data_IF_072567802387
#
_entry.id   IF_072567802387
#
_cell.length_a   1.000
_cell.length_b   1.000
_cell.length_c   1.000
_cell.angle_alpha   90.00
_cell.angle_beta   90.00
_cell.angle_gamma   90.00
#
_symmetry.space_group_name_H-M   'P 1'
#
loop_
_entity.id
_entity.type
_entity.pdbx_description
1 polymer ?
#
# COMPACT_ATOMS: atom_id res chain seq x y z
N UNK A 1 -36.02 40.46 42.22
CA UNK A 1 -36.43 39.73 40.28
C UNK A 1 -34.94 39.91 40.18
N UNK A 2 -34.26 39.62 40.58
CA UNK A 2 -32.98 39.84 40.33
C UNK A 2 -31.68 38.62 40.42
N UNK A 3 -31.98 37.46 41.23
CA UNK A 3 -31.63 36.46 41.97
C UNK A 3 -31.49 35.02 40.68
N UNK A 4 -32.33 35.69 39.71
CA UNK A 4 -32.58 34.19 39.02
C UNK A 4 -31.40 34.90 37.26
N UNK A 5 -31.12 35.73 37.44
CA UNK A 5 -30.41 36.18 36.57
C UNK A 5 -28.69 35.93 36.56
N UNK A 6 -28.61 36.23 37.86
CA UNK A 6 -26.93 35.65 38.72
C UNK A 6 -26.90 34.58 38.29
N UNK A 7 -27.53 33.99 38.86
CA UNK A 7 -26.99 31.99 38.38
C UNK A 7 -27.50 31.71 36.61
N UNK A 8 -28.21 32.12 36.42
CA UNK A 8 -28.29 31.71 34.47
C UNK A 8 -27.24 32.60 33.94
N UNK A 9 -26.50 33.86 34.28
CA UNK A 9 -25.29 34.33 33.86
C UNK A 9 -23.66 33.52 34.80
N UNK A 10 -23.62 32.63 35.77
CA UNK A 10 -22.72 31.96 36.10
C UNK A 10 -23.57 30.80 35.71
N UNK A 11 -24.39 29.83 35.39
CA UNK A 11 -24.39 28.66 34.41
C UNK A 11 -23.93 29.04 32.92
N UNK A 12 -24.29 30.49 32.19
CA UNK A 12 -23.99 30.35 30.99
C UNK A 12 -21.93 30.87 30.64
N UNK A 13 -21.35 30.89 31.77
CA UNK A 13 -19.96 31.26 31.82
C UNK A 13 -19.24 30.14 32.18
N UNK A 14 -19.79 28.72 33.55
CA UNK A 14 -20.03 27.43 33.52
C UNK A 14 -19.65 27.05 31.96
N UNK A 15 -21.01 27.42 31.23
CA UNK A 15 -20.62 26.84 30.31
C UNK A 15 -19.84 26.55 29.05
N UNK A 16 -19.98 28.36 28.77
CA UNK A 16 -18.65 28.44 27.99
C UNK A 16 -17.34 28.39 28.49
N UNK A 17 -16.80 27.91 29.80
CA UNK A 17 -15.66 27.14 30.06
C UNK A 17 -15.66 25.35 29.97
N UNK A 18 -16.93 25.11 29.84
CA UNK A 18 -17.11 23.56 29.35
C UNK A 18 -16.53 22.92 27.64
N UNK A 19 -17.41 24.09 27.02
CA UNK A 19 -17.31 24.42 26.01
C UNK A 19 -15.35 24.42 25.59
N UNK A 20 -14.55 23.17 25.44
CA UNK A 20 -13.80 22.45 25.24
C UNK A 20 -12.83 24.25 24.83
N UNK A 21 -12.25 24.84 25.66
CA UNK A 21 -11.17 25.81 25.68
C UNK A 21 -9.63 25.49 24.19
N UNK A 22 -9.63 26.21 23.59
CA UNK A 22 -8.88 26.42 22.28
C UNK A 22 -7.49 25.99 22.91
N UNK A 23 -7.06 25.62 24.05
CA UNK A 23 -5.77 25.37 24.66
C UNK A 23 -5.88 23.94 25.57
N UNK A 24 -7.35 23.04 25.52
CA UNK A 24 -6.92 22.27 25.93
C UNK A 24 -6.14 20.56 24.83
N UNK A 25 -5.46 20.49 25.47
CA UNK A 25 -4.21 19.33 24.14
C UNK A 25 -5.97 18.37 23.48
N UNK A 26 -5.63 17.97 22.84
CA UNK A 26 -6.14 17.38 21.59
C UNK A 26 -5.71 15.80 22.19
N UNK A 27 -6.80 14.78 22.39
CA UNK A 27 -6.57 13.39 22.82
C UNK A 27 -5.78 13.05 21.82
N UNK A 28 -4.35 12.38 22.24
CA UNK A 28 -3.42 11.60 21.26
C UNK A 28 -4.14 10.50 20.55
N UNK A 29 -3.99 10.48 19.50
CA UNK A 29 -4.92 9.26 18.19
C UNK A 29 -4.17 8.16 18.93
N UNK A 30 -5.39 7.32 19.32
CA UNK A 30 -5.07 5.66 19.70
C UNK A 30 -5.29 4.65 18.51
N UNK A 31 -5.66 5.05 17.57
CA UNK A 31 -6.15 4.20 16.58
C UNK A 31 -4.82 3.20 16.23
N UNK A 32 -5.41 1.61 15.63
CA UNK A 32 -4.39 0.52 15.99
C UNK A 32 -3.94 0.94 14.14
N UNK A 33 -2.65 0.55 13.40
CA UNK A 33 -2.64 0.40 12.05
C UNK A 33 -3.63 -0.25 11.48
N UNK A 34 -4.58 -1.66 11.77
CA UNK A 34 -4.88 -2.39 11.18
C UNK A 34 -6.85 -1.29 11.02
N UNK A 35 -6.84 -0.55 11.98
CA UNK A 35 -8.08 0.43 11.93
C UNK A 35 -7.67 1.95 10.61
N UNK A 36 -6.43 1.87 10.89
CA UNK A 36 -5.67 3.16 9.63
C UNK A 36 -5.42 2.69 8.53
N UNK A 37 -5.45 1.50 8.29
CA UNK A 37 -5.28 0.63 6.27
C UNK A 37 -6.90 0.28 6.66
N UNK A 38 -7.89 0.12 7.47
CA UNK A 38 -9.61 0.06 6.88
C UNK A 38 -9.85 1.52 6.33
N UNK A 39 -9.16 2.51 7.54
CA UNK A 39 -9.97 3.74 6.82
C UNK A 39 -9.12 4.29 5.49
N UNK A 40 -8.05 3.70 5.16
CA UNK A 40 -7.28 4.27 4.13
C UNK A 40 -8.20 3.76 3.04
N UNK A 41 -8.61 2.79 2.67
CA UNK A 41 -9.17 2.14 2.04
C UNK A 41 -10.39 2.64 1.60
N UNK A 42 -11.06 2.87 2.84
CA UNK A 42 -12.58 3.20 2.55
C UNK A 42 -12.77 4.81 2.17
N UNK A 43 -11.50 5.47 2.03
CA UNK A 43 -11.14 6.94 1.99
C UNK A 43 -10.81 7.02 0.55
N UNK A 44 -10.26 6.06 0.06
CA UNK A 44 -9.10 5.75 -1.15
C UNK A 44 -8.68 5.12 -1.49
N UNK A 45 -8.53 3.84 -0.58
CA UNK A 45 -7.92 2.81 -1.35
C UNK A 45 -8.29 2.01 -2.70
N UNK A 46 -9.85 2.04 -2.14
CA UNK A 46 -10.79 1.45 -2.97
C UNK A 46 -10.55 1.73 -4.54
N UNK A 47 -11.03 3.30 -4.12
CA UNK A 47 -10.65 3.56 -5.93
C UNK A 47 -9.02 3.03 -6.84
N UNK A 48 -8.35 2.18 -6.04
CA UNK A 48 -7.27 1.76 -6.81
C UNK A 48 -7.30 0.92 -7.68
N UNK A 49 -6.78 1.05 -8.83
CA UNK A 49 -6.62 -0.51 -9.33
C UNK A 49 -6.58 -1.63 -8.65
N UNK A 50 -5.63 -1.79 -8.40
CA UNK A 50 -5.22 -2.79 -7.15
C UNK A 50 -5.72 -2.93 -6.06
N UNK A 51 -6.31 -2.15 -5.57
CA UNK A 51 -6.82 -1.43 -3.74
C UNK A 51 -7.03 -2.93 -3.40
N UNK A 52 -7.88 -3.51 -3.34
CA UNK A 52 -7.82 -5.07 -2.90
C UNK A 52 -6.95 -6.13 -2.63
N UNK A 53 -6.21 -5.74 -3.20
CA UNK A 53 -4.48 -6.47 -3.62
C UNK A 53 -3.53 -5.43 -2.39
N UNK A 54 -3.47 -4.41 -2.27
CA UNK A 54 -3.06 -3.68 -1.16
C UNK A 54 -3.59 -3.83 0.09
N UNK A 55 -4.68 -3.41 0.40
CA UNK A 55 -5.29 -3.64 1.39
C UNK A 55 -5.25 -5.55 2.25
N UNK A 56 -5.05 -6.39 1.31
CA UNK A 56 -4.37 -7.56 2.00
C UNK A 56 -3.05 -7.51 2.28
N UNK A 57 -2.52 -6.97 1.88
CA UNK A 57 -0.82 -6.53 2.05
C UNK A 57 -0.56 -6.50 3.08
N UNK A 58 -1.35 -4.82 2.87
CA UNK A 58 -1.04 -4.00 4.41
C UNK A 58 -1.34 -4.74 5.77
N UNK A 59 -2.92 -5.47 5.51
CA UNK A 59 -3.30 -6.05 6.58
C UNK A 59 -2.62 -7.10 7.09
N UNK A 60 -2.09 -7.82 6.33
CA UNK A 60 -0.53 -9.04 6.61
C UNK A 60 0.25 -8.50 6.88
N UNK A 61 0.75 -7.35 7.32
CA UNK A 61 1.91 -6.42 7.77
C UNK A 61 1.15 -5.90 8.62
N UNK A 62 0.40 -5.46 8.88
CA UNK A 62 -0.25 -5.21 10.21
C UNK A 62 -0.10 -6.07 11.14
N UNK A 63 -0.48 -7.43 11.05
CA UNK A 63 -0.44 -8.56 11.53
C UNK A 63 1.06 -8.75 12.18
N UNK A 64 2.11 -9.09 11.15
CA UNK A 64 3.31 -9.06 11.18
C UNK A 64 3.82 -8.13 12.19
N UNK A 65 3.46 -7.10 12.28
CA UNK A 65 3.75 -5.68 13.43
C UNK A 65 3.49 -5.85 14.69
N UNK A 66 2.48 -7.28 14.89
CA UNK A 66 1.64 -7.16 16.29
C UNK A 66 0.57 -6.31 16.03
N UNK A 67 -0.15 -5.63 15.14
CA UNK A 67 -1.27 -4.08 15.24
C UNK A 67 -0.32 -3.36 16.01
N UNK A 68 0.50 -2.72 16.09
CA UNK A 68 0.56 -1.31 17.04
C UNK A 68 -0.27 -0.42 17.24
N UNK A 69 -0.46 0.61 18.04
CA UNK A 69 -0.52 2.03 17.80
C UNK A 69 -0.09 2.77 17.02
N UNK A 70 -0.81 2.97 15.73
CA UNK A 70 -0.29 3.52 14.29
C UNK A 70 0.97 4.34 14.74
N UNK A 71 0.66 5.52 15.59
CA UNK A 71 1.61 6.71 15.86
C UNK A 71 2.78 6.13 16.65
N UNK A 72 2.88 5.09 17.44
CA UNK A 72 3.80 4.41 17.66
C UNK A 72 4.53 3.39 17.19
N UNK A 73 4.60 2.77 15.84
CA UNK A 73 5.03 1.98 14.91
C UNK A 73 6.58 3.00 14.52
N UNK A 74 7.63 2.16 14.84
CA UNK A 74 8.95 2.28 14.92
C UNK A 74 9.81 1.70 13.59
N UNK A 75 10.51 2.52 13.31
CA UNK A 75 11.91 1.83 12.37
C UNK A 75 12.37 1.07 12.87
N UNK A 76 12.79 0.91 14.07
CA UNK A 76 13.01 -0.31 14.49
C UNK A 76 12.42 -1.61 14.21
N UNK A 77 10.96 -1.87 14.83
CA UNK A 77 10.34 -2.49 14.64
C UNK A 77 9.68 -3.06 13.21
N UNK A 78 9.45 -2.28 12.27
CA UNK A 78 9.97 -2.23 11.04
C UNK A 78 11.04 -3.05 10.69
N UNK A 79 12.19 -2.62 9.89
CA UNK A 79 13.41 -2.96 10.19
C UNK A 79 13.43 -4.33 11.03
N UNK A 80 13.18 -4.94 11.54
CA UNK A 80 13.32 -5.80 12.45
C UNK A 80 12.33 -6.91 11.75
N UNK A 81 11.05 -6.11 11.49
CA UNK A 81 10.32 -7.48 10.46
C UNK A 81 10.97 -7.70 9.37
N UNK A 82 11.23 -6.32 8.79
CA UNK A 82 12.47 -6.82 6.96
C UNK A 82 12.59 -7.81 7.29
N UNK A 83 13.88 -7.30 8.34
CA UNK A 83 14.98 -8.46 8.57
C UNK A 83 14.69 -9.78 8.01
N UNK A 84 13.60 -10.51 9.63
CA UNK A 84 12.75 -11.55 9.03
C UNK A 84 12.10 -12.35 7.75
N UNK A 85 11.48 -11.29 6.87
CA UNK A 85 11.25 -11.40 5.89
C UNK A 85 12.20 -11.85 4.91
N UNK A 86 13.20 -11.02 4.84
CA UNK A 86 14.26 -11.24 3.91
C UNK A 86 15.19 -12.34 4.14
N UNK A 87 15.01 -13.35 5.60
CA UNK A 87 15.76 -14.31 6.05
C UNK A 87 14.86 -15.50 5.16
N UNK A 88 13.30 -15.38 5.07
CA UNK A 88 12.31 -16.35 4.99
C UNK A 88 12.25 -15.87 3.44
N UNK A 89 13.50 -15.62 2.68
CA UNK A 89 13.46 -15.73 1.10
C UNK A 89 12.39 -14.51 0.38
N UNK A 90 12.24 -13.75 1.04
CA UNK A 90 11.05 -12.44 0.46
C UNK A 90 12.43 -11.14 -0.35
N UNK A 91 11.66 -11.47 -1.61
CA UNK A 91 12.50 -10.38 -2.15
C UNK A 91 12.48 -8.88 -1.80
N UNK A 92 13.86 -8.51 -1.59
CA UNK A 92 13.92 -6.89 -1.46
C UNK A 92 12.72 -6.09 -2.28
N UNK A 93 12.55 -6.44 -3.28
CA UNK A 93 11.59 -6.01 -4.21
C UNK A 93 10.39 -5.46 -3.79
N UNK A 94 9.83 -7.12 -2.95
CA UNK A 94 8.82 -6.97 -2.23
C UNK A 94 8.74 -6.21 -0.81
N UNK A 95 9.49 -6.18 -0.57
CA UNK A 95 9.52 -5.37 1.00
C UNK A 95 9.59 -4.32 0.62
N UNK A 96 10.05 -3.56 -0.34
CA UNK A 96 10.35 -2.04 -0.76
C UNK A 96 8.85 -1.17 -0.92
N UNK A 97 8.03 -2.61 -1.78
CA UNK A 97 6.26 -2.07 -2.33
C UNK A 97 5.65 -2.22 -0.87
N UNK A 98 6.04 -3.30 0.03
CA UNK A 98 5.65 -2.83 1.59
C UNK A 98 5.50 -2.07 2.34
N UNK A 99 6.75 -1.09 2.19
CA UNK A 99 7.31 0.00 2.99
C UNK A 99 6.57 0.89 1.79
N UNK A 100 6.39 1.06 0.90
CA UNK A 100 5.65 1.85 0.41
C UNK A 100 4.61 1.99 0.41
N UNK A 101 3.48 0.90 0.63
CA UNK A 101 2.39 1.01 0.99
C UNK A 101 1.63 1.59 2.21
N UNK A 102 2.60 1.06 3.01
CA UNK A 102 2.80 1.39 4.70
C UNK A 102 2.67 2.83 4.53
N UNK A 103 3.28 3.84 4.30
CA UNK A 103 4.40 4.81 3.51
C UNK A 103 2.70 5.58 3.23
N UNK A 104 2.35 5.22 2.28
CA UNK A 104 0.84 5.94 1.64
C UNK A 104 -0.29 5.65 2.11
N UNK A 105 -0.57 4.93 2.93
CA UNK A 105 -1.36 5.12 4.16
C UNK A 105 -1.73 6.49 5.25
N UNK A 106 -0.15 5.62 5.70
CA UNK A 106 -0.08 7.80 6.62
C UNK A 106 0.05 8.85 5.78
N UNK A 107 0.67 8.83 4.37
CA UNK A 107 0.21 10.12 3.79
C UNK A 107 -0.47 10.99 3.71
N UNK A 108 -1.41 9.52 2.82
CA UNK A 108 -3.08 10.31 2.31
C UNK A 108 -3.74 9.89 3.26
N UNK A 109 -4.09 9.57 4.41
CA UNK A 109 -4.44 9.57 5.65
C UNK A 109 -4.43 11.23 5.92
N UNK A 110 -3.04 11.73 6.44
CA UNK A 110 -2.96 12.82 7.04
C UNK A 110 -2.68 14.06 5.81
N UNK A 111 -3.05 14.01 4.67
CA UNK A 111 -3.50 14.62 3.56
C UNK A 111 -4.51 14.87 3.49
N UNK A 112 -5.56 13.77 4.17
CA UNK A 112 -7.18 13.91 3.98
C UNK A 112 -7.69 14.68 5.44
N UNK A 113 -6.30 15.35 6.57
CA UNK A 113 -6.91 15.82 7.48
C UNK A 113 -7.15 15.00 8.78
N UNK A 114 -7.14 13.39 8.51
CA UNK A 114 -7.54 12.43 9.79
C UNK A 114 -6.13 12.29 10.27
N UNK A 115 -5.18 12.43 10.46
CA UNK A 115 -4.10 12.35 11.40
C UNK A 115 -3.50 13.76 11.34
N UNK A 116 -2.82 14.28 13.01
CA UNK A 116 -2.14 14.93 13.18
C UNK A 116 -1.23 14.90 13.40
N UNK A 117 -0.49 13.96 13.17
CA UNK A 117 1.05 13.23 13.29
C UNK A 117 1.53 12.79 11.78
N UNK A 118 3.27 13.00 11.62
CA UNK A 118 3.74 12.46 10.52
C UNK A 118 4.07 11.46 10.51
N UNK A 119 4.11 10.32 9.14
CA UNK A 119 4.44 9.17 8.99
C UNK A 119 5.48 8.39 9.54
N UNK A 120 5.85 8.06 10.55
CA UNK A 120 6.47 7.04 11.43
C UNK A 120 7.40 6.50 10.94
N UNK A 121 7.02 5.94 9.46
CA UNK A 121 8.52 5.33 8.65
C UNK A 121 9.07 6.03 7.61
N UNK A 122 8.71 7.31 7.62
CA UNK A 122 9.32 8.36 6.33
C UNK A 122 10.88 8.42 6.73
N UNK A 123 11.45 8.39 7.55
CA UNK A 123 13.45 7.95 7.57
C UNK A 123 13.98 6.63 7.00
N UNK A 124 12.82 5.52 6.72
CA UNK A 124 13.43 4.26 6.58
C UNK A 124 13.70 3.64 4.97
N UNK A 125 14.83 3.94 4.79
CA UNK A 125 15.49 3.72 2.94
C UNK A 125 15.05 2.65 3.23
N UNK A 126 14.72 2.35 2.21
CA UNK A 126 14.61 1.50 0.55
C UNK A 126 15.59 0.73 0.85
N UNK A 127 15.50 -0.75 0.57
CA UNK A 127 16.62 -1.48 -0.09
C UNK A 127 16.98 -0.93 -1.32
N UNK A 128 18.50 -1.32 -1.26
CA UNK A 128 18.71 -0.97 -2.66
C UNK A 128 18.80 -2.04 -3.63
N UNK A 129 18.15 -2.05 -4.70
CA UNK A 129 18.16 -3.38 -5.77
C UNK A 129 19.16 -3.16 -6.45
N UNK A 130 19.68 -4.28 -6.57
CA UNK A 130 20.69 -4.77 -8.08
C UNK A 130 19.48 -4.89 -9.18
N UNK A 131 19.87 -3.88 -10.31
CA UNK A 131 19.09 -4.28 -11.44
C UNK A 131 19.56 -5.18 -12.16
N UNK A 132 18.56 -6.69 -11.88
CA UNK A 132 18.63 -7.77 -12.95
C UNK A 132 19.14 -6.77 -14.68
N UNK A 133 19.92 -7.18 -14.87
CA UNK A 133 20.18 -7.32 -16.78
C UNK A 133 19.33 -7.76 -18.01
N UNK A 134 18.64 -7.24 -18.31
CA UNK A 134 17.64 -7.59 -19.14
C UNK A 134 17.98 -8.86 -20.35
N UNK A 135 18.03 -9.67 -19.89
CA UNK A 135 18.43 -10.83 -21.11
C UNK A 135 17.25 -10.79 -21.82
N UNK A 136 17.81 -11.13 -23.13
CA UNK A 136 16.92 -10.99 -24.66
C UNK A 136 17.45 -12.57 -24.79
N UNK A 137 16.18 -13.07 -25.60
CA UNK A 137 16.54 -14.32 -26.76
C UNK A 137 17.65 -14.11 -27.46
N UNK A 138 18.35 -14.32 -28.07
CA UNK A 138 18.86 -14.65 -29.67
C UNK A 138 18.30 -15.43 -30.56
N UNK A 139 19.06 -15.47 -31.78
CA UNK A 139 18.05 -15.78 -33.05
C UNK A 139 17.72 -17.58 -32.87
N UNK A 140 18.95 -17.80 -32.37
CA UNK A 140 18.69 -19.64 -32.45
C UNK A 140 18.02 -19.72 -30.67
N UNK A 141 17.87 -19.13 -29.70
CA UNK A 141 16.82 -19.24 -28.49
C UNK A 141 15.80 -18.95 -28.78
N UNK A 142 15.23 -18.28 -29.97
CA UNK A 142 13.67 -18.13 -30.13
C UNK A 142 13.81 -19.20 -31.14
N UNK A 143 14.38 -19.50 -31.67
CA UNK A 143 13.98 -21.03 -32.94
C UNK A 143 13.95 -22.27 -31.49
N UNK A 144 14.39 -22.54 -30.49
CA UNK A 144 14.76 -23.31 -29.04
C UNK A 144 13.35 -23.34 -29.02
N UNK A 145 13.00 -22.07 -28.58
CA UNK A 145 11.57 -21.63 -27.99
C UNK A 145 10.37 -21.81 -28.70
N UNK A 146 10.56 -21.98 -30.45
CA UNK A 146 9.37 -21.87 -30.91
C UNK A 146 9.11 -23.52 -31.12
N UNK A 147 10.40 -24.11 -31.19
CA UNK A 147 10.40 -25.67 -31.60
C UNK A 147 9.76 -26.75 -30.22
N UNK A 148 9.77 -25.76 -28.98
CA UNK A 148 9.22 -26.18 -27.67
C UNK A 148 7.74 -26.18 -27.72
N UNK A 149 7.75 -25.15 -28.17
CA UNK A 149 5.94 -24.63 -27.88
C UNK A 149 5.26 -25.51 -29.17
N UNK A 150 5.84 -25.62 -30.29
CA UNK A 150 5.28 -26.61 -30.95
C UNK A 150 4.96 -27.89 -30.75
N UNK A 151 6.49 -28.85 -29.94
CA UNK A 151 6.23 -29.78 -29.62
C UNK A 151 5.48 -30.29 -28.46
N UNK A 152 5.62 -29.59 -27.44
CA UNK A 152 5.30 -29.29 -25.76
C UNK A 152 4.09 -28.92 -25.18
N UNK A 153 3.60 -27.83 -26.21
CA UNK A 153 2.19 -26.98 -25.74
C UNK A 153 0.79 -27.41 -26.27
N UNK A 154 0.08 -27.59 -25.37
CA UNK A 154 -1.15 -28.25 -25.80
C UNK A 154 -2.45 -27.33 -26.20
N UNK A 155 -1.95 -25.91 -25.64
CA UNK A 155 -3.03 -24.92 -26.74
C UNK A 155 -2.43 -24.13 -27.99
N UNK A 156 -2.51 -24.46 -28.75
CA UNK A 156 -2.29 -23.99 -30.06
C UNK A 156 -2.17 -22.52 -30.35
N UNK A 157 -2.44 -21.34 -29.57
CA UNK A 157 -2.85 -20.15 -29.97
C UNK A 157 -1.19 -19.13 -29.07
N UNK A 158 -0.59 -20.16 -28.57
CA UNK A 158 0.89 -20.09 -27.49
C UNK A 158 1.67 -19.72 -28.80
N UNK A 159 1.76 -20.89 -29.82
CA UNK A 159 2.51 -19.94 -30.90
C UNK A 159 1.87 -18.74 -31.71
N UNK A 160 0.88 -18.29 -31.94
CA UNK A 160 0.32 -17.58 -32.58
C UNK A 160 1.04 -16.18 -31.82
N UNK A 161 0.46 -16.15 -30.23
CA UNK A 161 0.81 -14.93 -29.53
C UNK A 161 2.51 -15.10 -29.38
N UNK A 162 3.05 -15.99 -29.73
CA UNK A 162 4.55 -15.61 -29.35
C UNK A 162 5.14 -15.20 -30.89
N UNK A 163 4.70 -15.54 -31.65
CA UNK A 163 5.46 -15.10 -32.94
C UNK A 163 4.72 -13.65 -33.40
N UNK A 164 3.12 -13.53 -32.71
CA UNK A 164 3.26 -11.96 -32.70
C UNK A 164 3.80 -10.83 -31.73
N UNK A 165 3.95 -11.72 -30.82
CA UNK A 165 4.67 -10.80 -29.65
C UNK A 165 5.97 -10.85 -30.52
N UNK A 166 7.15 -11.50 -30.85
CA UNK A 166 8.18 -11.44 -31.41
C UNK A 166 8.10 -10.75 -32.86
N UNK A 167 7.49 -10.14 -33.49
CA UNK A 167 6.98 -9.43 -35.00
C UNK A 167 6.60 -7.89 -34.37
N UNK A 168 6.17 -7.91 -33.45
CA UNK A 168 5.48 -6.66 -32.91
C UNK A 168 6.23 -5.71 -32.06
N UNK A 169 6.83 -6.58 -31.02
CA UNK A 169 7.55 -6.34 -29.93
C UNK A 169 6.04 -5.98 -28.60
N UNK A 170 4.95 -6.06 -29.08
CA UNK A 170 3.73 -6.40 -28.10
C UNK A 170 3.96 -7.00 -26.76
N UNK A 171 3.61 -6.94 -25.57
CA UNK A 171 3.01 -7.53 -24.44
C UNK A 171 2.24 -8.60 -25.01
N UNK A 172 2.15 -9.93 -24.04
CA UNK A 172 1.93 -10.60 -23.82
C UNK A 172 0.76 -10.65 -24.03
N UNK A 173 0.19 -9.98 -22.94
CA UNK A 173 -1.49 -9.57 -22.22
C UNK A 173 -1.64 -8.64 -23.47
N UNK A 174 -1.28 -8.21 -24.25
CA UNK A 174 -1.31 -7.08 -24.99
C UNK A 174 -2.23 -8.22 -26.51
N UNK A 175 -0.84 -9.29 -26.69
CA UNK A 175 -1.48 -9.70 -28.00
C UNK A 175 -2.43 -10.87 -27.28
N UNK A 176 -2.52 -11.70 -26.56
CA UNK A 176 -3.43 -12.68 -25.99
C UNK A 176 -4.99 -12.38 -26.49
N UNK A 177 -4.84 -10.49 -25.94
CA UNK A 177 -6.43 -10.04 -25.82
C UNK A 177 -6.80 -9.30 -26.87
N UNK A 178 -6.08 -9.42 -28.09
CA UNK A 178 -6.83 -9.07 -29.38
C UNK A 178 -8.30 -9.63 -29.85
N UNK A 179 -9.46 -8.87 -30.14
CA UNK A 179 -10.50 -8.54 -30.33
C UNK A 179 -10.39 -9.55 -32.02
N UNK A 180 -11.53 -10.24 -31.89
CA UNK A 180 -11.69 -10.92 -33.47
C UNK A 180 -12.22 -10.14 -33.95
N UNK A 181 -11.39 -9.60 -35.61
CA UNK A 181 -12.02 -8.63 -36.68
C UNK A 181 -12.54 -9.55 -37.05
N UNK A 182 -14.15 -8.97 -36.85
CA UNK A 182 -15.43 -8.73 -37.91
C UNK A 182 -14.93 -8.84 -38.65
#
# INVERSE_FOLDING_TARGET
MVWGDSQRFEATCRARVIEAPSWTPKPKDRRRLSELISLWYNLHGHSLRDGKRRLSKLEQVAVRLRNPIARHLDASDYSAMRRKRLDAGVSPKTMNNELGYIRAVFNELRDLGQLDYDNPLASVKPLKLQERELSWLTQDQIGELLDAICTGCENPHTELVTLLCLATGARWSEAEKLPQTA
#
